data_IF_111097085900
#
_entry.id   IF_111097085900
#
_cell.length_a   1.000
_cell.length_b   1.000
_cell.length_c   1.000
_cell.angle_alpha   90.00
_cell.angle_beta   90.00
_cell.angle_gamma   90.00
#
_symmetry.space_group_name_H-M   'P 1'
#
loop_
_entity.id
_entity.type
_entity.pdbx_description
1 polymer ?
#
# COMPACT_ATOMS: atom_id res chain seq x y z
N UNK A 1 10.68 -63.15 14.92
CA UNK A 1 9.82 -63.18 13.61
C UNK A 1 11.05 -62.31 13.25
N UNK A 2 11.59 -62.93 12.72
CA UNK A 2 12.80 -61.85 11.45
C UNK A 2 12.05 -61.71 10.23
N UNK A 3 11.58 -60.36 9.98
CA UNK A 3 11.16 -59.87 8.71
C UNK A 3 12.17 -60.76 7.51
N UNK A 4 11.82 -60.92 6.44
CA UNK A 4 12.42 -61.99 5.80
C UNK A 4 13.11 -61.05 4.50
N UNK A 5 14.20 -60.81 4.40
CA UNK A 5 15.40 -59.83 4.04
C UNK A 5 13.98 -58.97 2.33
N UNK A 6 13.65 -60.46 1.94
CA UNK A 6 13.02 -60.09 0.38
C UNK A 6 11.78 -59.27 0.73
N UNK A 7 11.07 -58.91 1.77
CA UNK A 7 10.11 -57.67 1.59
C UNK A 7 10.74 -56.37 2.20
N UNK A 8 11.85 -56.22 2.79
CA UNK A 8 12.72 -55.04 2.85
C UNK A 8 12.88 -55.11 1.25
N UNK A 9 13.64 -55.82 0.70
CA UNK A 9 14.12 -55.41 -1.11
C UNK A 9 12.73 -54.86 -1.38
N UNK A 10 11.65 -55.74 -1.67
CA UNK A 10 10.43 -55.24 -2.00
C UNK A 10 10.10 -53.90 -1.82
N UNK A 11 9.97 -53.59 -0.20
CA UNK A 11 9.92 -52.27 0.14
C UNK A 11 10.26 -51.18 -0.61
N UNK A 12 11.66 -51.32 -0.20
CA UNK A 12 12.53 -50.36 -0.99
C UNK A 12 12.80 -50.39 -2.59
N UNK A 13 12.41 -50.90 -3.80
CA UNK A 13 12.29 -51.03 -4.73
C UNK A 13 10.92 -49.87 -4.93
N UNK A 14 9.72 -50.10 -4.04
CA UNK A 14 8.66 -49.36 -4.58
C UNK A 14 8.53 -48.08 -4.01
N UNK A 15 9.85 -47.69 -2.81
CA UNK A 15 9.87 -46.39 -2.56
C UNK A 15 10.71 -45.71 -3.67
N UNK A 16 11.83 -46.23 -4.06
CA UNK A 16 12.39 -45.86 -5.15
C UNK A 16 11.80 -45.63 -6.24
N UNK A 17 10.39 -46.55 -6.89
CA UNK A 17 10.22 -45.91 -8.37
C UNK A 17 8.73 -44.46 -7.73
N UNK A 18 8.56 -44.94 -6.48
CA UNK A 18 7.67 -43.81 -6.26
C UNK A 18 8.70 -42.39 -5.79
N UNK A 19 9.46 -42.31 -6.01
CA UNK A 19 10.19 -41.20 -5.80
C UNK A 19 10.52 -40.70 -7.48
N UNK A 20 10.93 -41.33 -7.77
CA UNK A 20 11.13 -41.23 -9.24
C UNK A 20 9.99 -40.74 -10.09
N UNK A 21 9.23 -40.86 -9.38
CA UNK A 21 7.52 -40.31 -10.72
C UNK A 21 7.36 -39.09 -9.96
N UNK A 22 7.90 -38.65 -8.99
CA UNK A 22 7.47 -37.08 -8.50
C UNK A 22 8.09 -35.93 -8.94
N UNK A 23 8.97 -36.71 -9.88
CA UNK A 23 10.55 -35.28 -10.33
C UNK A 23 9.95 -34.39 -10.97
N UNK A 24 8.92 -34.29 -12.23
CA UNK A 24 8.23 -33.29 -12.76
C UNK A 24 6.74 -32.68 -12.98
N UNK A 25 6.81 -32.68 -11.80
CA UNK A 25 5.50 -31.21 -12.36
C UNK A 25 6.32 -30.09 -12.72
N UNK A 26 5.97 -29.77 -13.92
CA UNK A 26 6.24 -28.64 -14.81
C UNK A 26 6.22 -27.27 -14.03
N UNK A 27 7.21 -26.65 -13.36
CA UNK A 27 6.92 -25.93 -12.15
C UNK A 27 6.94 -24.48 -13.04
N UNK A 28 5.32 -23.72 -12.57
CA UNK A 28 4.91 -22.49 -13.65
C UNK A 28 6.29 -21.40 -13.97
N UNK A 29 6.80 -21.50 -14.90
CA UNK A 29 7.81 -20.74 -15.53
C UNK A 29 7.25 -19.32 -15.03
N UNK A 30 7.73 -19.00 -13.81
CA UNK A 30 7.45 -17.20 -13.70
C UNK A 30 8.17 -16.34 -14.84
N UNK A 31 7.35 -15.55 -16.00
CA UNK A 31 8.11 -14.69 -16.64
C UNK A 31 8.55 -13.36 -16.05
N UNK A 32 9.42 -13.27 -16.56
CA UNK A 32 10.09 -11.54 -16.19
C UNK A 32 9.31 -10.49 -16.85
N UNK A 33 8.20 -9.74 -16.06
CA UNK A 33 8.25 -9.20 -16.55
C UNK A 33 8.64 -7.90 -16.74
N UNK A 34 9.22 -7.13 -17.64
CA UNK A 34 10.10 -5.72 -17.57
C UNK A 34 9.63 -4.81 -17.22
N UNK A 35 9.89 -3.92 -16.20
CA UNK A 35 8.87 -3.06 -15.42
C UNK A 35 8.73 -1.69 -16.56
N UNK A 36 7.18 -1.33 -16.79
CA UNK A 36 7.16 -0.61 -17.22
C UNK A 36 7.61 0.45 -17.35
N UNK A 37 8.19 1.36 -17.86
CA UNK A 37 8.45 3.41 -17.20
C UNK A 37 7.22 3.89 -16.30
N UNK A 38 7.16 3.88 -15.25
CA UNK A 38 5.90 5.08 -14.52
C UNK A 38 5.06 5.93 -15.29
N UNK A 39 4.41 6.16 -15.20
CA UNK A 39 3.81 7.10 -16.17
C UNK A 39 4.13 8.44 -15.77
N UNK A 40 4.46 9.28 -16.51
CA UNK A 40 4.45 10.44 -15.63
C UNK A 40 3.59 10.96 -15.19
N UNK A 41 3.72 11.20 -14.07
CA UNK A 41 2.00 11.66 -13.26
C UNK A 41 1.79 10.38 -12.35
N UNK A 42 0.63 10.74 -11.68
CA UNK A 42 0.29 10.11 -10.89
C UNK A 42 -1.19 9.64 -11.69
N UNK A 43 -1.27 8.23 -11.41
CA UNK A 43 -2.74 7.30 -12.18
C UNK A 43 -4.13 7.71 -11.56
N UNK A 44 -5.10 7.75 -12.34
CA UNK A 44 -6.51 8.22 -12.08
C UNK A 44 -6.16 7.30 -10.55
N UNK A 45 -6.45 6.39 -10.56
CA UNK A 45 -7.24 5.64 -9.67
C UNK A 45 -6.33 5.93 -7.88
N UNK A 46 -5.08 6.20 -8.32
CA UNK A 46 -4.18 6.61 -7.50
C UNK A 46 -4.91 8.17 -7.08
N UNK A 47 -5.07 9.00 -7.73
CA UNK A 47 -5.67 10.32 -7.42
C UNK A 47 -6.99 10.25 -6.91
N UNK A 48 -7.87 9.28 -7.34
CA UNK A 48 -8.92 9.10 -6.76
C UNK A 48 -8.75 8.15 -4.82
N UNK A 49 -8.08 7.67 -5.11
CA UNK A 49 -7.63 6.98 -3.75
C UNK A 49 -7.09 8.23 -2.75
N UNK A 50 -6.41 9.26 -2.96
CA UNK A 50 -5.72 10.03 -2.27
C UNK A 50 -7.04 10.82 -1.84
N UNK A 51 -7.91 11.31 -2.63
CA UNK A 51 -9.11 11.96 -2.67
C UNK A 51 -9.97 11.33 -1.70
N UNK A 52 -10.12 10.23 -1.75
CA UNK A 52 -11.01 9.53 -0.44
C UNK A 52 -10.20 9.63 0.72
N UNK A 53 -8.96 8.87 1.11
CA UNK A 53 -8.51 9.50 2.16
C UNK A 53 -8.29 10.52 3.22
N UNK A 54 -7.77 11.71 1.84
CA UNK A 54 -8.25 12.99 2.66
C UNK A 54 -9.57 13.24 3.04
N UNK A 55 -10.61 12.75 2.37
CA UNK A 55 -12.15 13.05 3.14
C UNK A 55 -12.47 12.15 4.12
N UNK A 56 -11.58 10.52 4.21
CA UNK A 56 -11.62 10.17 5.36
C UNK A 56 -10.96 10.70 6.91
N UNK A 57 -9.65 11.24 6.17
CA UNK A 57 -9.10 11.58 7.60
C UNK A 57 -10.44 12.97 7.77
N UNK A 58 -11.25 14.06 7.12
CA UNK A 58 -12.36 15.25 7.36
C UNK A 58 -13.46 14.31 8.39
N UNK A 59 -13.62 13.35 7.69
CA UNK A 59 -15.10 12.84 8.15
C UNK A 59 -14.78 12.16 9.83
N UNK A 60 -13.56 11.65 10.11
CA UNK A 60 -12.86 11.29 11.30
C UNK A 60 -12.63 12.28 12.23
N UNK A 61 -11.32 13.44 11.88
CA UNK A 61 -11.15 14.07 13.02
C UNK A 61 -11.57 15.90 13.29
N UNK A 62 -12.78 16.17 11.86
CA UNK A 62 -13.66 16.93 11.97
C UNK A 62 -13.24 18.07 11.43
N UNK A 63 -13.51 19.37 12.02
CA UNK A 63 -12.75 20.68 11.97
C UNK A 63 -11.83 20.95 11.79
N UNK A 64 -10.48 20.14 12.54
CA UNK A 64 -9.37 20.75 12.66
C UNK A 64 -8.17 19.81 11.43
N UNK A 65 -8.74 19.43 11.23
CA UNK A 65 -8.82 18.78 9.13
C UNK A 65 -9.08 19.45 8.63
N UNK A 66 -10.46 20.43 8.33
CA UNK A 66 -11.32 21.12 7.53
C UNK A 66 -10.07 22.29 7.02
N UNK A 67 -9.85 22.81 8.21
CA UNK A 67 -8.93 24.18 8.42
C UNK A 67 -7.45 23.94 6.74
N UNK A 68 -6.81 22.70 7.34
CA UNK A 68 -5.84 21.94 6.59
C UNK A 68 -6.15 22.12 5.19
N UNK A 69 -7.56 21.49 4.63
CA UNK A 69 -7.80 21.33 3.17
C UNK A 69 -8.12 22.90 2.81
N UNK A 70 -8.88 23.48 3.72
CA UNK A 70 -9.52 24.66 2.91
C UNK A 70 -8.29 25.51 2.84
N UNK A 71 -6.91 25.48 3.67
CA UNK A 71 -5.72 26.58 3.01
C UNK A 71 -5.11 25.80 1.80
N UNK A 72 -5.09 24.54 1.55
CA UNK A 72 -4.16 23.50 0.34
C UNK A 72 -5.48 23.97 -0.88
N UNK A 73 -6.67 23.93 -0.94
CA UNK A 73 -7.73 24.50 -2.05
C UNK A 73 -7.97 26.24 -2.03
N UNK A 74 -7.23 27.14 -1.25
CA UNK A 74 -7.80 28.54 -1.63
C UNK A 74 -7.60 28.74 -2.67
N UNK A 75 -8.50 29.19 -3.25
CA UNK A 75 -8.21 29.66 -4.72
C UNK A 75 -9.18 28.71 -5.70
N UNK A 76 -9.37 27.34 -5.20
CA UNK A 76 -9.91 26.29 -5.85
C UNK A 76 -11.48 25.75 -5.76
N UNK A 77 -12.03 25.36 -6.26
CA UNK A 77 -13.40 24.78 -5.85
C UNK A 77 -13.32 23.60 -4.55
N UNK A 78 -12.50 22.68 -4.90
CA UNK A 78 -11.95 21.54 -4.00
C UNK A 78 -10.98 20.48 -4.19
N UNK A 79 -10.66 20.24 -3.53
CA UNK A 79 -9.50 18.99 -3.71
C UNK A 79 -9.26 18.51 -4.77
N UNK A 80 -10.53 18.02 -5.88
CA UNK A 80 -10.24 17.22 -6.94
C UNK A 80 -9.90 18.52 -8.24
N UNK A 81 -9.20 19.76 -7.90
CA UNK A 81 -8.75 20.38 -9.31
C UNK A 81 -7.50 20.77 -8.24
N UNK A 82 -6.28 20.25 -7.09
CA UNK A 82 -5.72 20.16 -6.65
C UNK A 82 -3.89 19.51 -7.90
N UNK A 83 -3.20 20.13 -7.90
CA UNK A 83 -2.66 19.38 -8.86
C UNK A 83 -1.61 18.07 -7.77
N UNK A 84 -0.76 16.72 -9.03
CA UNK A 84 -0.91 16.13 -8.15
C UNK A 84 0.19 15.64 -7.12
N UNK A 85 1.31 16.81 -6.83
CA UNK A 85 2.05 16.53 -5.80
C UNK A 85 1.55 17.45 -4.68
N UNK A 86 0.28 18.74 -5.14
CA UNK A 86 -0.16 19.27 -3.63
C UNK A 86 -1.18 18.23 -3.53
N UNK A 87 -2.17 17.42 -3.74
CA UNK A 87 -2.27 16.13 -3.62
C UNK A 87 -1.78 15.23 -2.94
N UNK A 88 -0.78 15.03 -3.49
CA UNK A 88 0.32 14.25 -2.16
C UNK A 88 0.78 14.52 -1.24
N UNK A 89 0.95 16.47 -1.13
CA UNK A 89 1.59 16.93 0.00
C UNK A 89 0.15 17.00 0.88
N UNK A 90 -0.52 17.26 0.64
CA UNK A 90 -2.13 17.78 1.47
C UNK A 90 -2.04 16.06 1.86
N UNK A 91 -2.30 14.88 1.26
CA UNK A 91 -2.54 14.03 2.01
C UNK A 91 -1.68 13.50 3.29
N UNK A 92 -0.20 13.85 3.10
CA UNK A 92 1.18 13.69 3.86
C UNK A 92 0.88 14.76 5.07
N UNK A 93 0.28 15.64 4.76
CA UNK A 93 -0.23 16.88 5.53
C UNK A 93 -1.39 16.33 6.75
N UNK A 94 -2.25 15.77 5.89
CA UNK A 94 -2.93 15.15 6.51
C UNK A 94 -2.82 13.81 7.75
N UNK A 95 -1.84 13.20 7.25
CA UNK A 95 -1.36 11.90 7.94
C UNK A 95 -0.31 12.76 9.02
N UNK A 96 0.04 13.24 9.27
CA UNK A 96 1.07 14.37 10.41
C UNK A 96 -0.06 15.04 11.03
N UNK A 97 -0.93 15.79 10.55
CA UNK A 97 -2.14 15.97 11.20
C UNK A 97 -2.56 15.33 12.49
N UNK A 98 -2.57 14.17 11.85
CA UNK A 98 -3.26 12.94 12.52
C UNK A 98 -2.60 12.59 14.04
N UNK A 99 -1.29 12.44 13.95
CA UNK A 99 0.20 12.49 14.32
C UNK A 99 0.03 13.29 15.62
N UNK A 100 0.21 14.43 15.11
CA UNK A 100 -0.08 15.90 16.21
C UNK A 100 -1.76 15.95 16.91
N UNK A 101 -2.29 15.83 16.55
CA UNK A 101 -3.76 15.61 16.91
C UNK A 101 -3.36 14.18 18.56
N UNK A 102 -3.04 13.28 17.86
CA UNK A 102 -2.31 12.48 19.23
C UNK A 102 -1.58 12.39 20.24
N UNK A 103 -0.54 13.47 19.84
CA UNK A 103 0.78 13.66 20.59
C UNK A 103 -0.08 15.05 21.12
N UNK A 104 -1.03 15.91 20.72
CA UNK A 104 -1.32 16.88 21.70
C UNK A 104 -0.75 18.44 21.06
N UNK A 105 0.08 18.03 20.06
CA UNK A 105 0.75 18.97 19.56
C UNK A 105 -0.35 20.13 18.52
N UNK A 106 -0.09 21.78 18.50
CA UNK A 106 -0.48 22.68 17.84
C UNK A 106 -0.08 22.13 16.20
N UNK A 107 -1.34 22.73 15.57
CA UNK A 107 -1.30 22.83 14.13
C UNK A 107 -0.33 23.66 13.62
N UNK A 108 -0.41 25.16 14.26
CA UNK A 108 0.65 26.09 13.63
C UNK A 108 2.15 25.75 14.42
N UNK A 109 2.59 25.16 15.63
CA UNK A 109 3.55 24.79 16.00
C UNK A 109 4.16 23.28 14.97
N UNK A 110 3.46 22.77 14.85
CA UNK A 110 3.55 21.68 13.42
C UNK A 110 3.77 22.35 12.12
N UNK A 111 4.02 23.88 12.14
CA UNK A 111 3.63 24.43 10.50
C UNK A 111 2.81 23.66 9.46
N UNK A 112 1.62 22.90 9.81
CA UNK A 112 0.63 22.53 8.71
C UNK A 112 -0.57 24.01 8.64
N UNK A 113 -0.72 24.68 9.56
CA UNK A 113 -1.29 25.73 8.79
C UNK A 113 -0.27 27.09 9.45
N UNK A 114 -0.80 27.85 7.88
CA UNK A 114 0.17 29.39 8.09
C UNK A 114 -0.91 30.28 8.24
N UNK A 115 -0.37 31.01 9.39
CA UNK A 115 -0.86 32.33 9.88
C UNK A 115 -0.79 33.21 8.90
N UNK A 116 -0.30 33.21 7.39
CA UNK A 116 -0.51 34.52 6.44
C UNK A 116 -1.06 33.86 5.01
N UNK A 117 -2.01 34.56 5.11
CA UNK A 117 -2.95 34.87 3.64
C UNK A 117 -3.51 36.40 3.45
#
# INVERSE_FOLDING_TARGET
MALSEERLKELASRMAKAMEAEVHSDRPRLRLVKPQPPPRGMDDLMRESHCKMIRHFRRRWGYPMQMIIDQAVFGLAGIEQLDDEALIQLHKDMERAQECMLDGVSFEDAGLLRYRY
#
